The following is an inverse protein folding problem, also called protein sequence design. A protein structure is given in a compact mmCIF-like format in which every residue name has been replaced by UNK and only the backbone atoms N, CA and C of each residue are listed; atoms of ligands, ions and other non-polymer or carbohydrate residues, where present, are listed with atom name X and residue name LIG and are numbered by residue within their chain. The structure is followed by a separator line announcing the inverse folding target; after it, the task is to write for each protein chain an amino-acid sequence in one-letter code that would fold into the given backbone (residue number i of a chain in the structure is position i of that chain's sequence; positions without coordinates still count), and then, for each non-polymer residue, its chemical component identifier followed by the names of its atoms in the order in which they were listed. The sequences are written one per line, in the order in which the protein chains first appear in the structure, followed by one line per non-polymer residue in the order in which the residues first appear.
data_IF_576305392955
#
_entry.id   IF_576305392955
#
_cell.length_a   1.000
_cell.length_b   1.000
_cell.length_c   1.000
_cell.angle_alpha   90.00
_cell.angle_beta   90.00
_cell.angle_gamma   90.00
#
_symmetry.space_group_name_H-M   'P 1'
#
loop_
_entity.id
_entity.type
_entity.pdbx_description
1 polymer ?
#
# COMPACT_ATOMS: atom_id res chain seq x y z
N UNK A 1 -13.83 -21.55 29.00
CA UNK A 1 -15.46 -22.50 28.16
C UNK A 1 -15.93 -21.70 27.21
N UNK A 2 -16.40 -20.66 26.98
CA UNK A 2 -16.89 -20.43 25.78
C UNK A 2 -15.89 -20.42 24.43
N UNK A 3 -14.64 -20.22 24.33
CA UNK A 3 -13.88 -20.68 23.42
C UNK A 3 -13.20 -22.05 22.73
N UNK A 4 -13.49 -23.17 23.89
CA UNK A 4 -13.81 -24.38 23.78
C UNK A 4 -14.81 -25.32 23.35
N UNK A 5 -15.41 -24.45 23.50
CA UNK A 5 -16.77 -24.81 23.31
C UNK A 5 -17.36 -24.52 21.39
N UNK A 6 -16.54 -23.38 21.04
CA UNK A 6 -16.45 -22.61 19.69
C UNK A 6 -15.90 -23.66 18.72
N UNK A 7 -14.52 -24.09 19.40
CA UNK A 7 -13.75 -24.90 18.97
C UNK A 7 -14.27 -26.19 18.40
N UNK A 8 -14.78 -26.37 19.43
CA UNK A 8 -15.53 -27.78 19.77
C UNK A 8 -16.82 -28.40 18.38
N UNK A 9 -17.09 -26.67 17.98
CA UNK A 9 -18.40 -26.81 16.63
C UNK A 9 -17.58 -25.83 15.95
N UNK A 10 -16.57 -26.32 15.71
CA UNK A 10 -15.60 -25.53 14.45
C UNK A 10 -16.13 -25.84 13.28
N UNK A 11 -16.09 -27.40 12.84
CA UNK A 11 -16.75 -27.91 11.43
C UNK A 11 -18.26 -27.59 11.53
N UNK A 12 -19.14 -27.35 12.33
CA UNK A 12 -20.57 -26.67 12.26
C UNK A 12 -20.45 -25.14 12.13
N UNK A 13 -19.64 -24.85 12.66
CA UNK A 13 -19.69 -23.03 12.22
C UNK A 13 -19.17 -23.00 10.66
N UNK A 14 -18.16 -23.29 10.45
CA UNK A 14 -17.36 -23.40 9.37
C UNK A 14 -18.09 -23.92 7.94
N UNK A 15 -19.14 -25.14 8.15
CA UNK A 15 -20.23 -25.46 6.93
C UNK A 15 -21.41 -24.73 7.20
N UNK A 16 -21.66 -24.06 8.26
CA UNK A 16 -22.55 -22.87 8.01
C UNK A 16 -22.12 -21.79 7.20
N UNK A 17 -21.07 -21.29 7.47
CA UNK A 17 -20.54 -20.26 6.75
C UNK A 17 -20.78 -20.35 4.77
N UNK A 18 -19.74 -21.95 4.97
CA UNK A 18 -19.73 -21.96 3.73
C UNK A 18 -21.05 -22.34 2.90
N UNK A 19 -21.58 -22.53 3.19
CA UNK A 19 -23.57 -22.46 2.77
C UNK A 19 -23.67 -20.32 2.29
N UNK A 20 -23.15 -19.99 2.90
CA UNK A 20 -23.62 -18.57 2.56
C UNK A 20 -23.38 -18.68 0.85
N UNK A 21 -22.18 -18.66 0.32
CA UNK A 21 -21.72 -18.38 -0.72
C UNK A 21 -21.28 -19.69 -1.73
N UNK A 22 -22.35 -20.26 -1.92
CA UNK A 22 -21.70 -21.95 -2.44
C UNK A 22 -20.72 -22.02 -4.40
N UNK A 23 -20.75 -20.38 -4.60
CA UNK A 23 -19.73 -20.17 -6.12
C UNK A 23 -18.47 -19.74 -5.63
N UNK A 24 -18.65 -19.26 -4.06
CA UNK A 24 -16.96 -18.83 -3.77
C UNK A 24 -16.27 -20.62 -3.52
N UNK A 25 -17.02 -21.27 -2.94
CA UNK A 25 -16.80 -22.41 -2.38
C UNK A 25 -16.50 -23.40 -3.61
N UNK A 26 -17.76 -23.43 -4.75
CA UNK A 26 -17.42 -24.15 -5.91
C UNK A 26 -16.15 -23.80 -7.05
N UNK A 27 -15.53 -22.71 -6.06
CA UNK A 27 -14.36 -22.04 -7.06
C UNK A 27 -13.07 -22.34 -6.04
N UNK A 28 -13.45 -22.94 -5.05
CA UNK A 28 -12.51 -23.45 -4.25
C UNK A 28 -12.24 -22.58 -2.93
N UNK A 29 -12.92 -21.23 -3.07
CA UNK A 29 -12.85 -20.75 -1.87
C UNK A 29 -13.84 -20.74 -0.65
N UNK A 30 -13.60 -19.78 0.51
CA UNK A 30 -14.58 -19.98 1.85
C UNK A 30 -14.12 -20.13 2.45
N UNK A 31 -14.93 -20.20 4.00
CA UNK A 31 -14.31 -20.33 4.99
C UNK A 31 -13.27 -21.84 5.21
N UNK A 32 -12.42 -21.67 5.61
CA UNK A 32 -11.28 -23.05 5.91
C UNK A 32 -10.72 -23.03 7.38
N UNK A 33 -11.22 -22.10 8.24
CA UNK A 33 -10.74 -21.74 9.68
C UNK A 33 -11.40 -21.54 10.59
N UNK A 34 -11.41 -21.31 11.89
CA UNK A 34 -11.93 -20.63 13.15
C UNK A 34 -11.15 -20.62 14.29
N UNK A 35 -10.78 -19.37 14.46
CA UNK A 35 -9.76 -18.93 15.78
C UNK A 35 -11.21 -18.16 16.65
N UNK A 36 -10.14 -18.91 18.28
CA UNK A 36 -11.25 -18.24 19.05
C UNK A 36 -10.15 -17.93 20.27
N UNK A 37 -10.54 -16.17 20.87
CA UNK A 37 -9.82 -15.69 22.08
C UNK A 37 -10.43 -14.85 22.58
N UNK A 38 -10.54 -14.48 24.01
CA UNK A 38 -10.93 -13.69 25.20
C UNK A 38 -9.84 -12.75 25.02
N UNK A 39 -10.91 -11.42 25.44
CA UNK A 39 -9.92 -10.13 25.71
C UNK A 39 -10.87 -9.57 27.35
N UNK A 40 -10.02 -8.63 27.57
CA UNK A 40 -10.77 -8.06 29.24
C UNK A 40 -10.81 -6.78 28.59
N UNK A 41 -11.99 -6.04 28.68
CA UNK A 41 -12.32 -4.48 28.80
C UNK A 41 -12.37 -4.32 29.71
N UNK A 42 -12.84 -2.31 29.69
CA UNK A 42 -13.35 -2.30 30.92
C UNK A 42 -14.70 -2.06 31.19
N UNK A 43 -15.98 -2.60 30.04
CA UNK A 43 -17.04 -3.57 29.99
C UNK A 43 -17.13 -4.83 30.00
N UNK A 44 -15.70 -5.49 30.51
CA UNK A 44 -16.22 -7.07 30.74
C UNK A 44 -14.98 -7.66 29.76
N UNK A 45 -15.13 -9.34 30.37
CA UNK A 45 -14.85 -9.63 29.11
C UNK A 45 -15.59 -10.48 27.90
N UNK A 46 -15.07 -10.34 26.92
CA UNK A 46 -15.26 -10.20 25.47
C UNK A 46 -15.06 -11.58 24.68
N UNK A 47 -15.90 -12.05 23.97
CA UNK A 47 -14.81 -13.40 23.05
C UNK A 47 -14.48 -13.40 21.81
N UNK A 48 -13.93 -13.28 21.16
CA UNK A 48 -13.54 -12.37 19.82
C UNK A 48 -13.27 -13.89 19.09
N UNK A 49 -14.44 -14.27 17.72
CA UNK A 49 -14.04 -15.20 16.96
C UNK A 49 -13.73 -14.59 15.54
N UNK A 50 -12.44 -14.75 14.61
CA UNK A 50 -12.31 -15.01 13.69
C UNK A 50 -12.53 -16.27 12.96
N UNK A 51 -13.62 -15.92 11.41
CA UNK A 51 -13.40 -16.48 10.72
C UNK A 51 -12.60 -16.50 9.76
N UNK A 52 -11.46 -17.83 9.54
CA UNK A 52 -10.56 -17.63 8.31
C UNK A 52 -11.39 -17.74 6.34
N UNK A 53 -11.21 -16.94 6.06
CA UNK A 53 -11.69 -17.51 4.65
C UNK A 53 -10.91 -17.27 3.42
N UNK A 54 -10.68 -18.16 2.44
CA UNK A 54 -9.94 -18.20 1.68
C UNK A 54 -11.45 -17.27 0.37
N UNK A 55 -11.24 -16.09 0.00
CA UNK A 55 -12.14 -15.06 -0.46
C UNK A 55 -11.95 -14.86 -2.40
N UNK A 56 -10.45 -15.66 -2.60
CA UNK A 56 -9.88 -15.87 -3.69
C UNK A 56 -9.92 -14.62 -4.33
N UNK A 57 -10.37 -14.16 -5.62
CA UNK A 57 -9.64 -13.24 -6.84
C UNK A 57 -10.91 -11.71 -5.87
N UNK A 58 -11.35 -11.96 -4.99
CA UNK A 58 -12.19 -10.56 -4.23
C UNK A 58 -11.31 -10.11 -3.05
N UNK A 59 -12.02 -8.70 -2.85
CA UNK A 59 -11.41 -8.00 -1.50
C UNK A 59 -11.86 -8.93 -0.48
N UNK A 60 -13.42 -9.09 -0.60
CA UNK A 60 -13.84 -10.21 0.48
C UNK A 60 -15.14 -9.64 1.12
N UNK A 61 -14.79 -8.50 1.71
CA UNK A 61 -15.15 -7.60 3.04
C UNK A 61 -17.06 -8.03 3.00
N UNK A 62 -17.69 -8.03 2.00
CA UNK A 62 -19.39 -8.44 1.72
C UNK A 62 -19.30 -10.02 2.18
N UNK A 63 -18.26 -10.61 1.31
CA UNK A 63 -18.86 -12.09 1.53
C UNK A 63 -18.34 -12.50 2.99
N UNK A 64 -17.19 -11.98 4.18
CA UNK A 64 -17.04 -12.62 5.11
C UNK A 64 -18.34 -11.91 6.38
N UNK A 65 -18.40 -10.98 5.91
CA UNK A 65 -19.75 -10.11 6.34
C UNK A 65 -20.51 -10.90 6.70
N UNK A 66 -21.38 -11.15 5.59
CA UNK A 66 -22.73 -12.54 5.11
C UNK A 66 -22.10 -13.43 6.19
N UNK A 67 -20.78 -14.26 6.05
CA UNK A 67 -20.60 -15.17 7.02
C UNK A 67 -20.60 -14.88 8.10
N UNK A 68 -19.83 -14.14 8.60
CA UNK A 68 -20.36 -13.90 10.35
C UNK A 68 -21.49 -13.52 10.50
N UNK A 69 -22.16 -13.01 9.49
CA UNK A 69 -23.79 -12.89 9.93
C UNK A 69 -24.75 -13.58 10.00
N UNK A 70 -24.79 -14.93 9.65
CA UNK A 70 -24.94 -16.52 9.26
C UNK A 70 -24.52 -17.06 10.26
N UNK A 71 -23.30 -17.11 10.91
CA UNK A 71 -22.63 -18.23 11.87
C UNK A 71 -23.45 -17.51 13.11
N UNK A 72 -23.50 -16.13 13.56
CA UNK A 72 -23.68 -15.31 15.07
C UNK A 72 -24.70 -16.27 15.44
N UNK A 73 -25.80 -16.61 15.24
CA UNK A 73 -27.23 -17.28 15.70
C UNK A 73 -26.38 -18.61 16.60
N UNK A 74 -25.66 -19.22 15.50
CA UNK A 74 -24.89 -21.02 16.20
C UNK A 74 -24.04 -20.68 17.05
N UNK A 75 -23.23 -19.54 17.09
CA UNK A 75 -21.93 -19.01 18.31
C UNK A 75 -22.96 -18.68 19.43
N UNK A 76 -24.21 -17.95 19.25
CA UNK A 76 -24.65 -17.42 20.85
C UNK A 76 -25.63 -18.64 21.09
N UNK A 77 -26.01 -19.91 20.56
CA UNK A 77 -26.40 -20.35 21.21
C UNK A 77 -25.33 -21.42 21.88
N UNK A 78 -24.24 -21.63 21.20
CA UNK A 78 -23.18 -22.80 21.65
C UNK A 78 -22.21 -22.22 22.60
N UNK A 79 -22.70 -20.63 22.76
CA UNK A 79 -21.39 -20.26 24.02
C UNK A 79 -22.64 -19.19 25.22
N UNK A 80 -23.64 -19.60 24.53
CA UNK A 80 -25.00 -18.35 25.35
C UNK A 80 -24.56 -17.36 25.65
N UNK A 81 -23.62 -16.84 24.89
CA UNK A 81 -23.78 -14.80 24.79
C UNK A 81 -24.56 -14.39 23.73
N UNK A 82 -24.02 -13.33 23.79
CA UNK A 82 -24.53 -12.08 22.71
C UNK A 82 -23.53 -11.73 21.77
N UNK A 83 -24.08 -12.24 20.61
CA UNK A 83 -23.24 -11.51 19.20
C UNK A 83 -23.91 -9.76 19.00
N UNK A 84 -22.11 -9.16 19.29
CA UNK A 84 -22.49 -8.13 19.37
C UNK A 84 -21.80 -6.99 17.95
N UNK A 85 -20.48 -7.60 16.91
CA UNK A 85 -19.95 -7.52 15.73
C UNK A 85 -20.02 -8.68 14.78
N UNK A 86 -19.95 -7.98 13.94
CA UNK A 86 -20.03 -9.10 12.65
C UNK A 86 -19.57 -8.74 11.37
N UNK A 87 -18.42 -8.57 11.50
CA UNK A 87 -17.60 -7.60 10.63
C UNK A 87 -16.16 -8.12 10.19
N UNK A 88 -15.65 -7.96 8.61
CA UNK A 88 -14.11 -7.93 8.73
C UNK A 88 -12.98 -7.35 9.47
N UNK A 89 -12.06 -7.59 9.66
CA UNK A 89 -10.90 -7.27 10.22
C UNK A 89 -10.18 -6.41 8.90
N UNK A 90 -9.80 -5.41 8.65
CA UNK A 90 -8.45 -4.91 7.95
C UNK A 90 -7.36 -5.03 8.09
N UNK A 91 -7.19 -5.33 9.37
CA UNK A 91 -6.13 -6.06 9.88
C UNK A 91 -5.69 -7.60 8.86
N UNK A 92 -5.32 -7.53 7.64
CA UNK A 92 -5.37 -8.58 6.92
C UNK A 92 -4.40 -9.45 6.94
N UNK A 93 -3.58 -10.04 8.37
CA UNK A 93 -2.36 -10.85 8.32
C UNK A 93 -2.06 -11.87 8.07
N UNK A 94 -3.30 -12.33 7.19
CA UNK A 94 -3.34 -13.87 6.75
C UNK A 94 -3.14 -13.66 5.43
N UNK A 95 -3.21 -12.15 4.73
CA UNK A 95 -3.16 -12.27 3.23
C UNK A 95 -1.92 -11.07 2.71
N UNK A 96 -0.52 -11.45 2.80
CA UNK A 96 0.51 -11.01 3.37
C UNK A 96 1.17 -10.46 1.24
N UNK A 97 1.08 -9.67 0.80
CA UNK A 97 2.11 -9.44 -0.26
C UNK A 97 3.95 -9.40 0.25
N UNK A 98 4.19 -10.05 -0.61
CA UNK A 98 6.05 -9.53 -0.88
C UNK A 98 6.59 -9.39 -1.28
N UNK A 99 7.31 -8.90 -1.71
CA UNK A 99 8.12 -8.35 -2.76
C UNK A 99 9.91 -8.41 -2.44
N UNK A 100 10.65 -8.08 -3.49
CA UNK A 100 12.52 -8.15 -2.88
C UNK A 100 12.91 -7.64 -4.45
N UNK A 101 14.04 -7.16 -4.02
CA UNK A 101 14.58 -6.88 -5.37
C UNK A 101 16.39 -6.31 -4.88
N UNK A 102 17.07 -6.98 -5.94
CA UNK A 102 18.49 -6.57 -5.56
C UNK A 102 18.87 -4.91 -6.94
N UNK A 103 19.50 -3.99 -6.32
CA UNK A 103 20.02 -3.72 -7.23
C UNK A 103 21.44 -3.32 -7.15
N UNK A 104 21.70 -3.02 -8.01
CA UNK A 104 23.25 -3.23 -8.37
C UNK A 104 23.92 -1.51 -8.02
N UNK A 105 24.82 -1.71 -6.97
CA UNK A 105 25.52 -0.32 -6.60
C UNK A 105 25.49 0.75 -7.80
N UNK A 106 26.06 0.73 -8.75
CA UNK A 106 26.60 1.26 -10.02
C UNK A 106 25.26 2.22 -10.80
N UNK A 107 24.13 1.43 -10.50
CA UNK A 107 22.96 2.14 -11.41
C UNK A 107 22.19 2.30 -10.41
N UNK A 108 22.53 2.70 -9.08
CA UNK A 108 21.86 3.67 -7.99
C UNK A 108 22.99 5.06 -7.89
N UNK A 109 24.03 4.89 -8.41
CA UNK A 109 25.32 5.95 -8.01
C UNK A 109 26.69 6.11 -7.40
N UNK A 110 26.57 4.87 -7.16
CA UNK A 110 27.61 4.27 -6.63
C UNK A 110 27.38 3.40 -4.90
N UNK A 111 28.65 3.37 -4.38
CA UNK A 111 28.59 2.91 -3.00
C UNK A 111 28.26 3.91 -2.11
N UNK A 112 28.65 5.05 -2.32
CA UNK A 112 27.79 5.98 -1.43
C UNK A 112 26.92 6.31 -1.21
N UNK A 113 26.11 5.66 -2.58
CA UNK A 113 24.36 5.96 -2.18
C UNK A 113 24.02 5.50 -1.72
N UNK A 114 24.20 3.90 -1.60
CA UNK A 114 24.01 2.39 -0.85
C UNK A 114 24.32 2.95 0.67
N UNK A 115 25.16 3.13 1.10
CA UNK A 115 25.28 3.16 2.22
C UNK A 115 24.41 4.81 2.34
N UNK A 116 24.13 5.77 1.79
CA UNK A 116 22.85 6.85 2.23
C UNK A 116 22.07 6.38 2.33
N UNK A 117 21.66 5.68 1.60
CA UNK A 117 20.36 4.73 1.85
C UNK A 117 20.15 4.00 3.25
N UNK A 118 21.27 3.10 3.38
CA UNK A 118 21.03 2.33 4.61
C UNK A 118 20.79 3.72 5.91
N UNK A 119 22.07 4.63 5.85
CA UNK A 119 21.48 5.08 7.06
C UNK A 119 20.45 6.49 6.83
N UNK A 120 19.33 6.54 5.98
CA UNK A 120 18.05 6.41 6.04
C UNK A 120 17.03 5.60 5.76
N UNK A 121 17.40 4.35 6.13
CA UNK A 121 16.96 3.32 6.69
C UNK A 121 16.99 3.02 7.86
N UNK A 122 18.13 3.12 8.44
CA UNK A 122 18.34 3.58 9.91
C UNK A 122 17.29 4.32 10.76
N UNK A 123 17.74 5.42 10.25
CA UNK A 123 16.94 6.61 10.61
C UNK A 123 15.78 6.06 10.60
N UNK A 124 14.79 5.56 9.87
CA UNK A 124 13.52 5.03 9.52
C UNK A 124 13.17 4.00 10.79
N UNK A 125 14.12 3.30 11.03
CA UNK A 125 13.96 2.39 11.52
C UNK A 125 14.19 2.62 13.53
N UNK A 126 14.47 3.62 13.40
CA UNK A 126 14.96 4.65 15.31
C UNK A 126 14.23 4.96 15.69
N UNK A 127 13.26 6.11 14.75
CA UNK A 127 12.29 6.90 14.96
C UNK A 127 11.20 7.22 14.24
N UNK A 128 10.22 7.12 14.71
CA UNK A 128 8.66 7.04 14.89
C UNK A 128 8.51 7.98 13.47
N UNK A 129 9.08 9.12 14.19
CA UNK A 129 8.21 10.69 13.13
C UNK A 129 8.72 10.15 11.29
N UNK A 130 10.27 9.44 11.40
CA UNK A 130 10.42 9.25 10.09
C UNK A 130 10.06 8.16 9.34
N UNK A 131 9.91 7.22 10.81
CA UNK A 131 9.15 5.68 10.02
C UNK A 131 8.09 5.81 8.98
N UNK A 132 7.03 6.99 10.07
CA UNK A 132 6.01 7.28 9.05
C UNK A 132 5.66 8.04 7.86
N UNK A 133 6.93 8.86 7.87
CA UNK A 133 7.06 9.41 6.33
C UNK A 133 7.71 8.26 5.46
N UNK A 134 8.40 7.45 6.07
CA UNK A 134 9.32 6.11 5.28
C UNK A 134 8.05 5.66 4.73
N UNK A 135 6.62 5.07 5.43
CA UNK A 135 6.08 4.35 4.97
C UNK A 135 4.93 4.93 4.38
N UNK A 136 4.50 6.04 4.94
CA UNK A 136 3.75 7.20 3.90
C UNK A 136 4.42 7.40 2.56
N UNK A 137 6.01 7.36 2.01
CA UNK A 137 6.23 6.55 0.79
C UNK A 137 6.18 5.43 -0.02
N UNK A 138 6.54 4.54 0.94
CA UNK A 138 5.35 3.01 0.02
C UNK A 138 4.22 3.71 -0.33
N UNK A 139 3.04 3.99 0.71
CA UNK A 139 2.14 3.93 -0.08
C UNK A 139 1.55 4.67 -1.11
N UNK A 140 2.37 5.89 -0.95
CA UNK A 140 2.36 7.10 -2.30
C UNK A 140 2.41 5.51 -3.47
N UNK A 141 3.08 4.87 -3.89
CA UNK A 141 2.87 3.69 -4.93
C UNK A 141 1.76 3.11 -4.79
N UNK A 142 1.33 2.13 -3.67
CA UNK A 142 0.48 1.23 -3.44
C UNK A 142 -0.88 1.89 -3.81
N UNK A 143 -0.85 3.24 -2.99
CA UNK A 143 -2.60 3.55 -3.32
C UNK A 143 -2.89 4.43 -4.49
N UNK A 144 -1.77 4.58 -5.49
CA UNK A 144 -1.89 4.98 -6.46
C UNK A 144 -2.25 3.90 -7.98
N UNK A 145 -1.53 2.85 -7.48
CA UNK A 145 -2.35 1.78 -7.95
C UNK A 145 -3.72 1.22 -7.63
N UNK A 146 -3.63 1.00 -6.55
CA UNK A 146 -4.88 0.48 -5.56
C UNK A 146 -6.17 1.58 -6.40
N UNK A 147 -5.80 2.69 -6.46
CA UNK A 147 -6.88 3.91 -7.28
C UNK A 147 -7.27 3.27 -8.88
N UNK A 148 -5.54 3.16 -9.60
CA UNK A 148 -5.81 2.91 -10.62
C UNK A 148 -7.20 1.77 -11.05
N UNK A 149 -6.43 0.67 -9.92
CA UNK A 149 -7.89 -0.76 -10.36
C UNK A 149 -8.87 -0.87 -9.37
N UNK A 150 -9.55 0.39 -9.28
CA UNK A 150 -10.65 0.69 -8.30
C UNK A 150 -10.64 -0.54 -7.18
N UNK A 151 -9.63 -0.34 -6.38
CA UNK A 151 -9.27 -1.18 -5.15
C UNK A 151 -9.75 -0.43 -3.67
N UNK A 152 -9.98 -0.52 -2.71
CA UNK A 152 -10.46 0.41 -1.59
C UNK A 152 -9.26 0.83 -1.03
N UNK A 153 -9.05 1.91 -1.19
CA UNK A 153 -7.49 2.55 -0.61
C UNK A 153 -7.25 2.25 0.72
N UNK A 154 -8.50 2.88 1.31
CA UNK A 154 -8.63 2.92 2.62
C UNK A 154 -8.43 1.50 4.00
N UNK A 155 -8.82 0.30 3.19
CA UNK A 155 -8.54 -0.56 3.69
C UNK A 155 -7.44 -1.12 3.53
N UNK A 156 -6.60 -0.55 2.37
CA UNK A 156 -4.90 -1.14 2.41
C UNK A 156 -3.96 0.10 3.37
N UNK A 157 -4.53 1.22 3.71
CA UNK A 157 -3.73 1.69 4.05
C UNK A 157 -3.60 1.47 5.94
N UNK A 158 -5.22 1.51 5.90
CA UNK A 158 -5.74 0.85 7.49
C UNK A 158 -4.87 -0.28 7.71
N UNK A 159 -4.95 -1.42 7.10
CA UNK A 159 -4.07 -2.62 6.81
C UNK A 159 -2.41 -2.69 7.00
N UNK A 160 -1.55 -2.21 5.97
CA UNK A 160 -0.13 -1.21 6.03
C UNK A 160 -0.06 -0.97 7.29
N UNK A 161 -1.00 -0.05 8.04
CA UNK A 161 0.37 1.51 9.24
C UNK A 161 -0.42 0.19 10.44
N UNK A 162 -1.61 -0.74 10.60
CA UNK A 162 -1.34 -1.46 11.57
C UNK A 162 -1.12 -2.55 11.78
N UNK A 163 -0.34 -3.42 10.49
CA UNK A 163 0.83 -4.65 10.29
C UNK A 163 2.11 -3.76 10.85
N UNK A 164 2.46 -3.00 10.51
CA UNK A 164 3.50 -1.57 11.04
C UNK A 164 3.52 -1.37 12.15
N UNK A 165 2.71 -1.47 13.13
CA UNK A 165 2.33 -1.43 15.19
C UNK A 165 2.39 -2.87 15.32
N UNK A 166 1.83 -3.59 14.81
CA UNK A 166 1.48 -5.18 15.16
C UNK A 166 2.23 -5.68 16.51
N UNK A 167 3.96 -5.23 16.23
CA UNK A 167 4.78 -5.38 17.05
C UNK A 167 5.33 -4.64 18.35
N UNK A 168 4.09 -3.50 18.68
CA UNK A 168 4.18 -3.05 19.95
C UNK A 168 4.94 -1.53 19.70
N UNK A 169 5.31 -1.46 18.43
CA UNK A 169 6.40 -0.34 17.69
C UNK A 169 6.20 -0.08 16.58
N UNK A 170 6.00 1.41 16.19
CA UNK A 170 5.56 1.69 14.76
C UNK A 170 6.52 0.90 13.94
N UNK A 171 7.22 0.32 13.00
CA UNK A 171 8.22 0.40 11.89
C UNK A 171 7.78 0.38 10.67
N UNK A 172 9.13 0.36 10.33
CA UNK A 172 9.09 0.48 8.32
C UNK A 172 8.16 -0.89 7.82
N UNK A 173 7.96 -0.61 7.10
CA UNK A 173 7.38 -1.81 6.28
C UNK A 173 8.13 -2.52 5.40
N UNK A 174 9.18 -1.87 4.75
CA UNK A 174 10.52 -2.28 4.19
C UNK A 174 11.70 -2.56 4.92
N UNK A 175 12.35 -3.02 4.25
CA UNK A 175 14.34 -3.48 4.63
C UNK A 175 15.07 -3.51 4.21
N UNK A 176 15.79 -2.59 4.16
CA UNK A 176 16.99 -2.14 3.23
C UNK A 176 18.68 -2.81 4.05
N UNK A 177 19.42 -3.60 3.24
CA UNK A 177 19.94 -4.39 3.60
C UNK A 177 21.17 -3.92 2.65
N UNK A 178 22.55 -4.43 3.00
CA UNK A 178 23.99 -4.36 1.96
C UNK A 178 24.30 -5.85 1.46
N UNK A 179 24.40 -6.23 0.31
CA UNK A 179 24.22 -7.95 0.02
C UNK A 179 26.24 -8.37 0.09
N UNK A 180 26.66 -8.72 -0.12
CA UNK A 180 27.98 -9.26 0.11
C UNK A 180 28.88 -8.68 -1.21
N UNK A 181 28.26 -8.81 -1.99
CA UNK A 181 28.67 -7.92 -3.39
C UNK A 181 28.81 -6.17 -3.87
N UNK A 182 28.23 -5.56 -2.09
CA UNK A 182 28.18 -4.15 -1.65
C UNK A 182 27.09 -3.57 -2.69
N UNK A 183 26.25 -4.57 -3.27
CA UNK A 183 24.34 -3.88 -3.77
C UNK A 183 23.50 -4.13 -2.85
N UNK A 184 22.72 -3.28 -3.08
CA UNK A 184 21.38 -2.85 -2.16
C UNK A 184 20.35 -4.10 -2.44
N UNK A 185 19.97 -4.88 -0.98
CA UNK A 185 19.20 -5.48 -1.09
C UNK A 185 17.48 -5.00 -0.43
N UNK A 186 16.53 -4.47 -1.13
CA UNK A 186 15.00 -4.01 -0.81
C UNK A 186 14.79 -5.50 -0.87
N UNK A 187 13.53 -5.64 0.64
CA UNK A 187 12.64 -6.64 1.58
C UNK A 187 11.58 -5.64 1.77
N UNK A 188 10.19 -6.04 1.00
CA UNK A 188 9.13 -5.14 1.68
C UNK A 188 7.84 -6.19 2.28
N UNK A 189 6.74 -6.14 3.15
CA UNK A 189 5.78 -7.41 3.20
C UNK A 189 5.10 -6.59 3.75
N UNK A 190 3.73 -6.13 3.66
CA UNK A 190 2.13 -5.88 3.88
C UNK A 190 1.32 -6.53 3.39
N UNK A 191 -0.06 -6.54 4.49
CA UNK A 191 -1.10 -7.00 4.11
C UNK A 191 -1.76 -5.95 2.92
N UNK A 192 -2.51 -6.71 1.94
CA UNK A 192 -2.74 -6.70 0.56
C UNK A 192 -4.03 -7.11 0.40
N UNK A 193 -5.14 -5.85 0.49
CA UNK A 193 -6.57 -6.63 0.65
C UNK A 193 -6.89 -6.26 -0.65
N UNK A 194 -6.68 -6.66 -1.68
CA UNK A 194 -7.12 -6.22 -2.62
C UNK A 194 -7.99 -7.27 -3.38
N UNK A 195 -8.59 -6.89 -4.69
CA UNK A 195 -9.56 -7.59 -5.63
C UNK A 195 -9.37 -7.42 -6.87
N UNK A 196 -9.68 -8.07 -8.01
CA UNK A 196 -9.87 -8.16 -9.46
C UNK A 196 -10.94 -8.35 -9.79
N UNK A 197 -12.04 -8.98 -8.77
CA UNK A 197 -13.54 -9.20 -9.18
C UNK A 197 -14.24 -8.85 -7.86
N UNK A 198 -15.47 -8.29 -8.07
CA UNK A 198 -16.20 -7.81 -7.14
C UNK A 198 -16.55 -6.38 -6.96
N UNK A 199 -17.70 -5.53 -6.44
CA UNK A 199 -17.18 -3.97 -6.45
C UNK A 199 -16.83 -3.30 -7.26
N UNK A 200 -16.37 -2.28 -7.46
CA UNK A 200 -15.72 -1.17 -7.99
C UNK A 200 -15.11 -1.58 -9.42
N UNK A 201 -14.41 -2.73 -8.88
CA UNK A 201 -12.68 -3.33 -9.70
C UNK A 201 -13.51 -4.03 -10.74
N UNK A 202 -14.57 -4.59 -10.86
CA UNK A 202 -15.35 -5.48 -12.09
C UNK A 202 -16.24 -3.90 -13.10
N UNK A 203 -16.95 -3.08 -12.44
CA UNK A 203 -17.79 -2.10 -13.59
C UNK A 203 -17.19 -0.98 -13.74
N UNK A 204 -15.88 -0.74 -12.73
CA UNK A 204 -15.81 0.73 -13.72
C UNK A 204 -14.89 0.26 -14.72
N UNK A 205 -14.85 1.29 -15.68
CA UNK A 205 -14.06 0.59 -17.40
C UNK A 205 -12.44 0.69 -17.28
N UNK A 206 -11.89 1.81 -16.87
CA UNK A 206 -10.89 2.49 -16.58
C UNK A 206 -9.63 0.88 -15.84
N UNK A 207 -10.73 0.96 -14.86
CA UNK A 207 -10.11 -0.03 -13.85
C UNK A 207 -9.55 -1.51 -14.59
N UNK A 208 -10.48 -1.74 -15.26
CA UNK A 208 -10.14 -2.97 -16.64
C UNK A 208 -9.16 -2.87 -17.50
N UNK A 209 -9.27 -1.89 -17.71
CA UNK A 209 -8.08 -1.13 -19.02
C UNK A 209 -6.80 -1.37 -17.87
N UNK A 210 -7.22 -1.01 -17.10
CA UNK A 210 -5.33 -0.65 -16.18
C UNK A 210 -4.97 -1.92 -15.48
N UNK A 211 -5.86 -3.03 -15.51
CA UNK A 211 -5.48 -4.87 -15.43
C UNK A 211 -4.99 -4.89 -16.51
N UNK A 212 -6.07 -5.13 -17.43
CA UNK A 212 -5.32 -5.59 -19.14
C UNK A 212 -3.80 -5.04 -19.02
N UNK A 213 -3.35 -3.68 -19.08
CA UNK A 213 -2.76 -3.25 -19.16
C UNK A 213 -1.25 -3.86 -18.31
N UNK A 214 -1.62 -3.78 -16.78
CA UNK A 214 -0.67 -4.64 -15.52
C UNK A 214 -0.82 -6.12 -16.50
N UNK A 215 -1.61 -6.54 -17.14
CA UNK A 215 -1.34 -7.85 -17.26
C UNK A 215 -1.82 -9.22 -16.06
N UNK A 216 -2.29 -9.03 -14.99
CA UNK A 216 -2.37 -9.90 -13.88
C UNK A 216 -3.67 -10.24 -14.20
N UNK A 217 -3.56 -11.53 -13.67
CA UNK A 217 -4.32 -12.58 -13.83
C UNK A 217 -5.43 -12.80 -12.81
N UNK A 218 -5.10 -12.40 -11.50
CA UNK A 218 -5.21 -12.73 -9.76
C UNK A 218 -5.04 -11.60 -9.10
N UNK A 219 -6.16 -11.63 -7.71
CA UNK A 219 -5.50 -10.65 -7.10
C UNK A 219 -4.42 -10.60 -6.20
N UNK A 220 -4.18 -12.18 -6.23
CA UNK A 220 -2.57 -12.42 -5.91
C UNK A 220 -1.65 -11.85 -6.15
N UNK A 221 -1.67 -11.49 -7.56
CA UNK A 221 -0.41 -11.23 -8.61
C UNK A 221 -0.79 -9.65 -8.52
N UNK A 222 -2.13 -9.07 -8.42
CA UNK A 222 -2.18 -7.76 -8.39
C UNK A 222 -1.15 -7.17 -6.81
N UNK A 223 -1.58 -7.95 -5.86
CA UNK A 223 -0.75 -7.91 -4.72
C UNK A 223 0.38 -7.70 -4.25
N UNK A 224 1.12 -8.99 -5.25
CA UNK A 224 2.11 -9.06 -5.08
C UNK A 224 3.21 -7.78 -6.47
N UNK A 225 2.32 -7.17 -6.97
CA UNK A 225 2.74 -5.99 -8.01
C UNK A 225 2.54 -4.86 -6.74
N UNK A 226 1.37 -4.53 -6.30
CA UNK A 226 1.71 -3.62 -5.25
C UNK A 226 2.30 -3.41 -4.46
N UNK A 227 3.01 -4.59 -3.51
CA UNK A 227 4.05 -4.86 -3.25
C UNK A 227 5.42 -4.22 -3.91
N UNK A 228 6.14 -5.17 -4.79
CA UNK A 228 6.96 -4.44 -5.58
C UNK A 228 6.71 -2.70 -6.14
N UNK A 229 5.67 -2.24 -6.09
CA UNK A 229 5.58 -0.89 -6.31
C UNK A 229 5.48 0.07 -5.63
N UNK A 230 5.31 -0.24 -4.30
CA UNK A 230 5.74 0.13 -2.77
C UNK A 230 6.99 -0.26 -2.45
N UNK A 231 8.10 -0.95 -2.66
CA UNK A 231 8.98 -1.34 -2.57
C UNK A 231 9.90 0.05 -3.38
N UNK A 232 9.65 0.02 -4.90
CA UNK A 232 10.07 0.70 -5.83
C UNK A 232 9.82 1.94 -5.53
N UNK A 233 8.93 2.45 -4.96
CA UNK A 233 8.66 4.00 -4.70
C UNK A 233 9.23 4.77 -3.56
N UNK A 234 9.34 3.19 -2.52
CA UNK A 234 10.52 3.66 -1.51
C UNK A 234 11.54 3.92 -1.74
N UNK A 235 12.68 3.32 -2.62
CA UNK A 235 13.47 3.56 -2.95
C UNK A 235 14.08 4.87 -3.52
N UNK A 236 12.89 4.98 -4.55
CA UNK A 236 12.83 6.17 -5.53
C UNK A 236 12.85 7.67 -4.31
N UNK A 237 12.02 7.28 -3.04
CA UNK A 237 12.00 8.88 -2.28
C UNK A 237 13.37 8.51 -1.14
N UNK A 238 13.80 7.27 -0.99
CA UNK A 238 14.84 7.14 -0.30
C UNK A 238 16.61 7.53 -1.12
N UNK A 239 16.79 7.19 -2.04
CA UNK A 239 17.38 7.66 -2.89
C UNK A 239 17.57 8.92 -3.07
N UNK A 240 16.61 9.82 -3.56
CA UNK A 240 16.53 11.28 -3.49
C UNK A 240 17.16 11.80 -2.37
N UNK A 241 16.11 11.92 -1.41
CA UNK A 241 16.48 12.08 -0.17
C UNK A 241 17.83 12.12 0.34
N UNK A 242 18.52 10.74 0.00
CA UNK A 242 20.11 10.28 0.28
C UNK A 242 20.95 11.24 -0.13
N UNK A 243 20.43 11.22 -1.51
CA UNK A 243 21.61 11.92 -2.18
C UNK A 243 21.24 12.86 -3.15
N UNK A 244 20.28 13.64 -2.89
CA UNK A 244 19.60 15.25 -3.52
C UNK A 244 18.77 15.59 -2.12
N UNK A 245 19.45 16.82 -1.76
CA UNK A 245 17.98 17.38 -1.02
C UNK A 245 16.88 17.88 -1.82
N UNK A 246 15.46 17.12 -1.13
CA UNK A 246 14.54 17.10 -2.31
C UNK A 246 14.06 18.44 -2.74
N UNK A 247 14.45 19.30 -2.19
CA UNK A 247 14.31 20.61 -2.67
C UNK A 247 15.02 20.87 -3.74
N UNK A 248 15.87 20.49 -4.51
CA UNK A 248 16.63 20.56 -5.74
C UNK A 248 15.76 19.79 -6.86
N UNK A 249 15.24 18.86 -6.90
CA UNK A 249 14.27 18.09 -7.57
C UNK A 249 13.22 18.43 -7.82
N UNK A 250 12.44 18.97 -6.58
CA UNK A 250 10.68 19.81 -6.53
C UNK A 250 11.27 20.72 -6.98
N UNK A 251 11.99 21.64 -6.73
CA UNK A 251 12.45 22.86 -7.67
C UNK A 251 12.59 23.06 -8.77
N UNK A 252 12.76 22.28 -9.34
CA UNK A 252 12.68 21.75 -10.84
C UNK A 252 11.30 21.54 -11.78
N UNK A 253 10.94 20.91 -11.00
CA UNK A 253 9.65 20.30 -11.17
C UNK A 253 8.63 21.81 -10.97
N UNK A 254 8.76 22.55 -9.72
CA UNK A 254 8.18 23.54 -9.43
C UNK A 254 8.49 24.74 -10.20
N UNK A 255 9.62 25.12 -10.66
CA UNK A 255 10.21 26.25 -11.79
C UNK A 255 9.56 25.79 -13.05
N UNK A 256 9.12 24.51 -13.53
CA UNK A 256 8.49 23.74 -15.03
C UNK A 256 7.18 24.73 -14.67
N UNK A 257 6.50 24.01 -13.51
CA UNK A 257 4.89 24.75 -13.64
C UNK A 257 4.89 26.02 -13.54
N UNK A 258 5.69 26.72 -13.04
CA UNK A 258 5.65 28.53 -12.96
C UNK A 258 6.01 28.66 -14.16
N UNK A 259 7.15 27.69 -15.01
CA UNK A 259 7.21 28.74 -16.21
C UNK A 259 6.05 28.44 -17.55
N UNK A 260 4.98 27.15 -17.31
CA UNK A 260 3.90 26.85 -17.55
C UNK A 260 3.01 27.73 -17.06
N UNK A 261 2.68 28.27 -15.96
CA UNK A 261 1.81 29.25 -15.78
C UNK A 261 2.53 30.75 -16.26
N UNK A 262 3.45 30.91 -16.89
CA UNK A 262 3.92 32.21 -17.32
C UNK A 262 3.53 32.13 -19.02
N UNK A 263 3.21 30.95 -19.82
CA UNK A 263 3.21 30.90 -20.84
C UNK A 263 4.37 30.53 -21.76
N UNK A 264 5.11 29.77 -21.57
CA UNK A 264 6.37 28.83 -21.99
C UNK A 264 5.45 27.39 -22.63
N UNK A 265 6.06 27.31 -23.78
CA UNK A 265 5.04 26.36 -24.16
C UNK A 265 6.56 25.85 -25.19
N UNK A 266 6.52 23.98 -25.18
CA UNK A 266 7.52 23.34 -25.83
C UNK A 266 8.99 23.58 -25.30
N UNK A 267 9.66 23.58 -26.19
CA UNK A 267 11.29 23.62 -25.76
C UNK A 267 11.75 25.05 -24.14
N UNK A 268 10.59 26.00 -24.53
CA UNK A 268 10.76 27.27 -23.72
C UNK A 268 10.52 26.57 -21.99
N UNK A 269 9.76 25.83 -22.21
CA UNK A 269 9.24 25.04 -20.83
C UNK A 269 10.65 24.96 -19.61
N UNK A 270 11.28 24.42 -20.48
CA UNK A 270 12.78 23.66 -20.05
C UNK A 270 13.32 24.97 -19.81
N UNK A 271 14.09 25.66 -20.63
CA UNK A 271 14.81 26.55 -20.45
C UNK A 271 14.60 27.52 -19.95
N UNK A 272 13.46 28.34 -19.77
CA UNK A 272 12.63 28.88 -18.87
C UNK A 272 12.94 28.71 -17.31
N UNK A 273 12.74 27.06 -17.02
CA UNK A 273 12.68 26.36 -15.77
C UNK A 273 13.93 26.49 -15.12
N UNK A 274 15.42 25.67 -15.97
CA UNK A 274 16.42 26.32 -15.95
C UNK A 274 17.01 27.65 -15.31
N UNK A 275 17.09 28.73 -16.17
CA UNK A 275 17.51 29.64 -15.94
C UNK A 275 16.77 30.38 -14.62
N UNK A 276 15.36 30.00 -14.50
CA UNK A 276 15.00 30.27 -12.71
C UNK A 276 15.95 29.62 -11.28
N UNK A 277 15.90 28.31 -12.07
CA UNK A 277 16.78 27.68 -10.93
C UNK A 277 18.05 28.19 -10.99
N UNK A 278 18.52 28.56 -11.72
CA UNK A 278 20.15 29.05 -11.54
C UNK A 278 20.15 30.34 -10.94
N UNK A 279 19.23 30.98 -11.77
CA UNK A 279 18.86 32.60 -10.69
C UNK A 279 18.51 32.41 -9.06
N UNK A 280 17.92 31.21 -8.73
CA UNK A 280 17.37 31.33 -7.68
C UNK A 280 16.29 31.96 -6.76
N UNK A 281 15.61 32.36 -8.50
CA UNK A 281 14.23 33.23 -8.71
C UNK A 281 13.00 32.40 -9.08
N UNK A 282 12.36 31.30 -8.54
CA UNK A 282 11.23 31.19 -8.66
C UNK A 282 10.19 31.72 -9.04
N UNK A 283 9.29 32.54 -9.57
CA UNK A 283 8.43 33.29 -9.81
C UNK A 283 7.26 33.45 -11.11
N UNK A 284 6.19 34.13 -11.13
CA UNK A 284 5.85 33.82 -12.16
C UNK A 284 6.23 35.30 -12.82
N UNK A 285 6.66 36.18 -12.43
CA UNK A 285 7.39 37.29 -13.13
C UNK A 285 8.55 37.28 -13.90
N UNK A 286 9.16 36.39 -12.87
CA UNK A 286 10.37 36.29 -13.86
C UNK A 286 10.52 35.87 -14.85
N UNK A 287 9.83 34.24 -14.73
CA UNK A 287 9.37 33.67 -15.50
C UNK A 287 9.18 34.19 -16.60
N UNK A 288 8.68 35.23 -16.74
CA UNK A 288 7.77 36.03 -18.43
C UNK A 288 8.76 36.83 -18.41
N UNK A 289 9.43 37.43 -17.50
CA UNK A 289 10.88 38.10 -18.16
C UNK A 289 11.83 37.22 -19.07
N UNK A 290 11.82 36.01 -18.68
CA UNK A 290 13.24 35.42 -18.89
C UNK A 290 12.28 34.55 -20.54
N UNK A 291 10.99 34.16 -20.48
CA UNK A 291 10.32 34.03 -21.72
C UNK A 291 10.43 34.91 -22.85
N UNK A 292 10.25 36.50 -22.67
CA UNK A 292 10.27 36.97 -23.16
C UNK A 292 11.77 37.58 -24.00
N UNK A 293 12.70 37.18 -23.07
CA UNK A 293 14.10 37.51 -23.83
C UNK A 293 14.56 35.91 -24.68
N UNK A 294 13.84 34.52 -24.10
CA UNK A 294 14.51 33.77 -24.85
C UNK A 294 13.48 33.95 -26.50
N UNK A 295 12.69 34.63 -26.48
CA UNK A 295 11.46 34.94 -27.94
C UNK A 295 12.18 35.93 -28.45
N UNK A 296 12.79 37.14 -27.97
CA UNK A 296 13.81 37.77 -28.71
C UNK A 296 14.76 37.42 -29.35
N UNK A 297 15.53 36.99 -28.88
CA UNK A 297 17.23 35.95 -28.67
C UNK A 297 16.64 34.77 -30.10
N UNK A 298 15.22 34.00 -29.84
CA UNK A 298 15.61 33.32 -30.94
C UNK A 298 14.29 34.22 -32.52
N UNK A 299 13.68 35.33 -32.25
CA UNK A 299 13.12 35.73 -32.90
C UNK A 299 13.76 36.82 -33.90
N UNK A 300 15.29 36.93 -34.11
CA UNK A 300 15.81 37.84 -35.27
C UNK A 300 16.89 36.60 -35.81
#
# INVERSE_FOLDING_TARGET
KACRDILLAKEEIVGKANEQDPVLVGLGGGAVGLEARTIQTERGQMVIVHLLVDVRDAMGANVVNTMCEAVSPLLERVTGARALLRIVSNLAIYRLARARAVFAKEALGGEEVVEAILDAYAFAASDIFRCVTHNKGIMNGVIALALATANDTRALEAGAHAYAAMGGSYRPLSRWLKTEEGDLLGEIELPVAAGVVGGATAVHPVARVCRKILGVGSARELAEVMAAVGLANNLAAMRALATEGIQRGHMKLHARNIAMMAGAEGEFVDLVAERMVAERKIRVDRAKEILEELRKERGG
#
